data_IF_869175662223
#
_entry.id   IF_869175662223
#
_cell.length_a   1.000
_cell.length_b   1.000
_cell.length_c   1.000
_cell.angle_alpha   90.00
_cell.angle_beta   90.00
_cell.angle_gamma   90.00
#
_symmetry.space_group_name_H-M   'P 1'
#
loop_
_entity.id
_entity.type
_entity.pdbx_description
1 polymer ?
#
# COMPACT_ATOMS: atom_id res chain seq x y z
N UNK A 1 -3.22 -23.19 4.56
CA UNK A 1 -4.33 -22.17 4.13
C UNK A 1 -3.10 -20.66 3.69
N UNK A 2 -3.35 -20.92 2.15
CA UNK A 2 -2.42 -20.02 1.64
C UNK A 2 -3.46 -19.14 0.75
N UNK A 3 -3.60 -17.93 1.40
CA UNK A 3 -4.28 -16.98 0.55
C UNK A 3 -3.76 -15.87 1.00
N UNK A 4 -2.71 -14.96 0.08
CA UNK A 4 -2.53 -14.29 -1.04
C UNK A 4 -3.18 -12.41 -0.49
N UNK A 5 -2.67 -12.19 0.49
CA UNK A 5 -2.82 -11.16 1.05
C UNK A 5 -2.13 -10.55 1.32
N UNK A 6 -0.39 -10.32 1.23
CA UNK A 6 0.99 -10.50 1.78
C UNK A 6 1.23 -9.10 1.38
N UNK A 7 0.83 -7.74 1.85
CA UNK A 7 1.67 -6.50 1.90
C UNK A 7 2.85 -6.71 2.23
N UNK A 8 3.49 -7.80 3.07
CA UNK A 8 4.70 -7.78 3.18
C UNK A 8 5.66 -7.57 2.28
N UNK A 9 5.75 -8.08 0.65
CA UNK A 9 6.21 -8.71 -0.13
C UNK A 9 6.23 -6.96 -0.75
N UNK A 10 5.39 -6.04 -0.43
CA UNK A 10 5.57 -4.38 -0.50
C UNK A 10 6.53 -3.39 -0.45
N UNK A 11 6.44 -3.92 1.04
CA UNK A 11 7.98 -3.05 1.38
C UNK A 11 8.66 -2.72 0.68
N UNK A 12 9.28 -1.28 0.93
CA UNK A 12 10.16 -0.65 0.38
C UNK A 12 9.86 -0.77 -1.57
N UNK A 13 8.76 -0.79 -2.07
CA UNK A 13 8.33 -0.91 -3.34
C UNK A 13 7.34 0.29 -3.59
N UNK A 14 7.09 0.78 -5.35
CA UNK A 14 5.98 1.68 -5.33
C UNK A 14 4.56 1.11 -5.18
N UNK A 15 3.62 1.54 -4.57
CA UNK A 15 2.58 0.91 -4.47
C UNK A 15 1.24 1.98 -4.71
N UNK A 16 0.14 1.45 -5.41
CA UNK A 16 -1.13 2.28 -5.26
C UNK A 16 -2.09 1.63 -4.53
N UNK A 17 -2.49 2.51 -3.66
CA UNK A 17 -3.77 2.68 -2.39
C UNK A 17 -4.85 2.85 -2.83
N UNK A 18 -6.11 2.19 -2.74
CA UNK A 18 -7.16 1.70 -3.74
C UNK A 18 -8.46 1.99 -2.09
N UNK A 19 -9.66 2.46 -2.76
CA UNK A 19 -10.52 2.81 -1.72
C UNK A 19 -11.63 2.77 -2.36
N UNK A 20 -12.67 1.69 -2.45
CA UNK A 20 -14.09 1.13 -3.33
C UNK A 20 -13.51 1.57 -4.57
N UNK A 21 -12.53 1.05 -5.48
CA UNK A 21 -12.57 1.26 -6.19
C UNK A 21 -11.60 2.45 -6.85
N UNK A 22 -11.80 3.39 -6.34
CA UNK A 22 -10.55 4.70 -6.29
C UNK A 22 -9.53 4.91 -5.89
N UNK A 23 -8.59 5.03 -7.00
CA UNK A 23 -7.17 5.47 -6.29
C UNK A 23 -6.93 6.68 -5.60
N UNK A 24 -6.62 6.32 -4.52
CA UNK A 24 -6.19 7.01 -3.31
C UNK A 24 -5.39 7.66 -3.44
N UNK A 25 -4.09 7.35 -3.66
CA UNK A 25 -2.79 7.77 -3.45
C UNK A 25 -1.64 6.85 -3.85
N UNK A 26 -0.63 7.00 -4.72
CA UNK A 26 0.86 6.32 -4.53
C UNK A 26 2.07 6.60 -4.14
N UNK A 27 3.13 5.68 -3.92
CA UNK A 27 3.76 6.23 -3.09
C UNK A 27 4.25 4.65 -2.43
N UNK A 28 5.64 4.86 -2.09
CA UNK A 28 6.48 3.68 -1.10
C UNK A 28 6.52 3.40 0.21
N UNK A 29 6.04 1.83 0.10
CA UNK A 29 5.83 1.09 1.44
C UNK A 29 6.72 1.62 1.89
N UNK A 30 6.67 2.20 3.57
CA UNK A 30 7.98 2.01 4.16
C UNK A 30 7.59 1.25 5.42
N UNK A 31 7.10 0.88 5.66
CA UNK A 31 6.53 -0.11 6.79
C UNK A 31 5.01 -1.59 6.60
N UNK A 32 5.08 -2.20 6.78
CA UNK A 32 3.94 -2.93 6.79
C UNK A 32 3.41 -3.71 8.41
N UNK A 33 2.34 -4.12 8.98
CA UNK A 33 2.06 -4.45 9.79
C UNK A 33 0.90 -5.17 9.57
N UNK A 34 1.39 -6.69 9.25
CA UNK A 34 0.53 -7.70 8.56
C UNK A 34 -0.04 -8.32 9.43
N UNK A 35 0.08 -8.56 10.56
CA UNK A 35 -0.71 -8.74 11.60
C UNK A 35 -2.15 -8.36 12.01
N UNK A 36 -1.46 -6.43 11.50
CA UNK A 36 -3.24 -6.02 11.40
C UNK A 36 -3.56 -5.45 10.17
N UNK A 37 -3.05 -5.66 8.99
CA UNK A 37 -3.39 -6.03 7.29
C UNK A 37 -2.83 -4.12 7.43
N UNK A 38 -2.29 -4.03 7.45
CA UNK A 38 -1.92 -2.20 7.76
C UNK A 38 -0.86 -2.24 6.61
N UNK A 39 -0.34 -1.16 6.45
CA UNK A 39 0.60 -0.27 5.50
C UNK A 39 0.80 0.85 5.87
N UNK A 40 1.93 1.37 5.75
CA UNK A 40 2.46 2.85 5.69
C UNK A 40 3.04 3.21 4.74
N UNK A 41 2.25 4.40 4.15
CA UNK A 41 3.18 4.62 2.66
C UNK A 41 3.88 6.09 3.05
N UNK A 42 5.54 5.83 2.31
CA UNK A 42 5.92 6.89 2.78
C UNK A 42 5.34 8.37 2.38
N UNK A 43 6.32 9.74 3.02
CA UNK A 43 5.43 11.12 2.29
C UNK A 43 6.66 11.25 1.47
N UNK A 44 5.77 12.08 0.74
CA UNK A 44 6.52 12.26 -0.69
C UNK A 44 6.29 13.84 -0.63
N UNK A 45 7.52 14.66 -0.32
CA UNK A 45 7.38 16.84 -0.33
C UNK A 45 6.32 16.77 0.81
N UNK A 46 5.58 17.44 1.11
CA UNK A 46 4.96 18.32 1.87
C UNK A 46 4.06 17.05 2.45
N UNK A 47 3.71 15.93 1.90
CA UNK A 47 2.64 15.21 2.93
C UNK A 47 3.90 13.83 3.68
N UNK A 48 2.98 13.58 4.97
CA UNK A 48 3.59 12.72 5.81
C UNK A 48 2.98 11.43 5.54
N UNK A 49 3.76 10.37 6.27
CA UNK A 49 3.89 8.94 6.29
C UNK A 49 2.32 8.96 6.96
N UNK A 50 1.72 8.14 5.74
CA UNK A 50 0.09 8.08 6.16
C UNK A 50 0.10 6.20 6.42
N UNK A 51 -0.50 6.13 7.31
CA UNK A 51 -1.45 4.12 7.61
C UNK A 51 -2.25 4.59 6.86
N UNK A 52 -2.52 2.90 6.17
CA UNK A 52 -3.82 2.45 5.44
C UNK A 52 -3.78 1.02 6.17
N UNK A 53 -5.29 0.55 6.52
CA UNK A 53 -5.99 -0.76 6.91
C UNK A 53 -6.79 -1.04 5.82
N UNK A 54 -6.51 -2.53 5.62
CA UNK A 54 -7.58 -3.80 5.12
C UNK A 54 -8.76 -3.14 5.70
N UNK A 55 -9.20 -3.20 6.93
CA UNK A 55 -10.16 -3.28 7.96
C UNK A 55 -10.99 -1.77 7.54
N UNK A 56 -10.42 -0.82 7.10
CA UNK A 56 -11.06 0.32 6.64
C UNK A 56 -11.41 0.43 4.87
N UNK A 57 -11.12 -0.71 4.55
CA UNK A 57 -11.32 -0.92 3.01
C UNK A 57 -10.58 -0.55 2.11
N UNK A 58 -9.22 -0.30 2.40
CA UNK A 58 -8.00 -0.11 1.73
C UNK A 58 -7.48 -1.48 1.35
N UNK A 59 -7.01 -1.04 -0.17
CA UNK A 59 -6.47 -2.61 -1.01
C UNK A 59 -4.94 -1.80 -1.38
N UNK A 60 -4.02 -2.36 -1.04
CA UNK A 60 -2.32 -1.90 -2.22
C UNK A 60 -2.36 -2.65 -3.20
N UNK A 61 -1.66 -2.50 -4.19
CA UNK A 61 -0.97 -3.08 -5.36
C UNK A 61 0.07 -2.32 -5.80
N UNK A 62 1.14 -3.48 -6.10
CA UNK A 62 2.23 -3.16 -6.88
C UNK A 62 1.80 -2.34 -7.62
N UNK A 63 2.67 -0.52 -8.38
CA UNK A 63 2.53 -0.01 -9.44
C UNK A 63 2.84 -1.04 -10.80
N UNK A 64 1.81 -1.51 -11.21
CA UNK A 64 2.43 -2.19 -12.79
C UNK A 64 3.28 -1.50 -13.69
N UNK A 65 4.12 -0.94 -13.45
CA UNK A 65 5.28 -0.33 -13.83
C UNK A 65 4.95 -0.65 -16.08
N UNK A 66 4.31 0.29 -15.94
CA UNK A 66 3.85 0.37 -17.69
C UNK A 66 5.20 0.59 -18.43
N UNK A 67 6.05 0.37 -18.61
CA UNK A 67 7.28 -0.01 -19.62
C UNK A 67 7.10 1.21 -20.59
N UNK A 68 8.06 2.07 -20.55
CA UNK A 68 7.93 3.01 -21.64
C UNK A 68 8.28 2.33 -23.01
#
# INVERSE_FOLDING_TARGET
>A
MSDDHDWSNLVGRPVEVWKDGQLIRTGYVDDVAQAAGALWLAGHGADRRALYQKADGYSAKPVCEAAP
#
